data_IF_635098885293
#
_entry.id   IF_635098885293
#
_cell.length_a   1.000
_cell.length_b   1.000
_cell.length_c   1.000
_cell.angle_alpha   90.00
_cell.angle_beta   90.00
_cell.angle_gamma   90.00
#
_symmetry.space_group_name_H-M   'P 1'
#
loop_
_entity.id
_entity.type
_entity.pdbx_description
1 polymer ?
#
# COMPACT_ATOMS: atom_id res chain seq x y z
N UNK A 1 -9.65 8.94 -20.95
CA UNK A 1 -8.19 8.17 -21.43
C UNK A 1 -7.41 7.50 -20.15
N UNK A 2 -7.40 6.44 -20.39
CA UNK A 2 -6.24 5.90 -19.29
C UNK A 2 -5.31 5.52 -19.30
N UNK A 3 -3.63 5.84 -19.22
CA UNK A 3 -2.65 4.81 -19.50
C UNK A 3 -2.09 4.65 -17.66
N UNK A 4 -1.92 3.16 -18.19
CA UNK A 4 -1.64 1.77 -17.00
C UNK A 4 -0.25 1.67 -17.34
N UNK A 5 0.66 2.87 -16.73
CA UNK A 5 1.85 2.53 -16.86
C UNK A 5 2.48 2.32 -15.22
N UNK A 6 2.56 1.03 -15.00
CA UNK A 6 2.80 0.65 -13.68
C UNK A 6 4.13 -0.87 -13.84
N UNK A 7 4.71 -0.26 -14.39
CA UNK A 7 6.66 -0.90 -14.05
C UNK A 7 7.36 -0.25 -13.67
N UNK A 8 6.92 -0.84 -12.01
CA UNK A 8 7.83 -0.30 -10.79
C UNK A 8 9.03 -1.81 -10.46
N UNK A 9 9.94 -1.76 -10.93
CA UNK A 9 11.28 -1.85 -9.95
C UNK A 9 11.21 -1.61 -8.61
N UNK A 10 11.26 -1.83 -7.78
CA UNK A 10 11.59 -1.82 -6.35
C UNK A 10 12.28 -2.48 -5.68
N UNK A 11 13.96 -1.87 -6.19
CA UNK A 11 14.94 -2.31 -5.56
C UNK A 11 15.18 -1.46 -4.40
N UNK A 12 15.45 -1.46 -3.39
CA UNK A 12 15.61 -1.25 -2.00
C UNK A 12 16.88 -1.31 -1.35
N UNK A 13 18.01 -1.14 -2.30
CA UNK A 13 18.68 -0.52 -1.53
C UNK A 13 19.07 0.94 -1.30
N UNK A 14 19.21 1.37 0.22
CA UNK A 14 19.00 2.60 0.25
C UNK A 14 18.65 4.26 -0.45
N UNK A 15 17.10 4.02 -0.37
CA UNK A 15 16.38 5.38 -0.40
C UNK A 15 16.48 5.87 -1.88
N UNK A 16 17.12 5.09 -3.08
CA UNK A 16 17.19 5.84 -4.20
C UNK A 16 16.51 4.87 -4.99
N UNK A 17 14.41 5.30 -5.31
CA UNK A 17 13.95 4.93 -6.40
C UNK A 17 14.57 4.78 -7.63
N UNK A 18 15.71 3.95 -8.45
CA UNK A 18 15.67 3.71 -9.40
C UNK A 18 14.60 3.77 -10.49
N UNK A 19 14.39 4.84 -10.93
CA UNK A 19 13.04 5.19 -11.75
C UNK A 19 13.73 4.55 -13.09
N UNK A 20 13.36 3.25 -13.41
CA UNK A 20 13.76 3.01 -14.70
C UNK A 20 13.01 3.50 -15.43
N UNK A 21 13.19 4.20 -17.00
CA UNK A 21 12.98 5.00 -17.44
C UNK A 21 11.67 4.03 -18.79
N UNK A 22 10.93 3.14 -18.18
CA UNK A 22 10.61 1.84 -19.44
C UNK A 22 9.46 2.44 -19.55
N UNK A 23 9.59 2.25 -21.30
CA UNK A 23 8.42 3.05 -22.18
C UNK A 23 6.78 1.79 -22.12
N UNK A 24 6.96 0.10 -21.14
CA UNK A 24 6.38 -0.60 -21.32
C UNK A 24 5.00 -0.01 -20.44
N UNK A 25 3.42 0.18 -21.57
CA UNK A 25 2.69 0.77 -20.87
C UNK A 25 1.62 0.18 -22.23
N UNK A 26 0.19 0.50 -21.31
CA UNK A 26 -1.49 0.54 -21.80
C UNK A 26 -1.97 1.79 -21.96
N UNK A 27 -2.52 2.36 -22.88
CA UNK A 27 -3.58 3.20 -23.37
C UNK A 27 -4.38 2.57 -23.59
N UNK A 28 -5.62 2.92 -23.11
CA UNK A 28 -7.12 2.66 -23.11
C UNK A 28 -7.72 4.24 -23.58
N UNK A 29 -8.69 4.09 -24.27
CA UNK A 29 -9.54 5.45 -24.55
C UNK A 29 -10.94 5.03 -24.91
N UNK A 30 -12.10 5.64 -24.60
CA UNK A 30 -13.40 5.03 -24.64
C UNK A 30 -13.63 6.20 -26.18
N UNK A 31 -13.46 5.53 -27.49
CA UNK A 31 -13.96 5.96 -28.85
C UNK A 31 -15.43 5.55 -29.27
N UNK A 32 -16.51 6.24 -29.57
CA UNK A 32 -17.99 6.02 -29.57
C UNK A 32 -18.68 5.03 -28.76
N UNK A 33 -18.37 5.47 -27.46
CA UNK A 33 -19.44 4.66 -26.19
C UNK A 33 -18.10 3.49 -25.62
N UNK A 34 -17.30 2.73 -26.90
CA UNK A 34 -16.65 1.59 -26.55
C UNK A 34 -15.37 1.76 -26.00
N UNK A 35 -14.63 1.41 -25.01
CA UNK A 35 -13.47 1.25 -24.36
C UNK A 35 -12.25 0.61 -25.47
N UNK A 36 -11.41 1.04 -26.00
CA UNK A 36 -10.50 0.57 -27.09
C UNK A 36 -9.21 0.80 -26.68
N UNK A 37 -8.33 -0.38 -26.76
CA UNK A 37 -6.97 -0.27 -26.54
C UNK A 37 -5.80 0.35 -27.79
N UNK A 38 -5.82 1.76 -27.38
CA UNK A 38 -5.41 2.27 -28.48
C UNK A 38 -3.38 2.05 -28.55
N UNK A 39 -2.93 2.44 -27.48
CA UNK A 39 -1.48 1.78 -27.54
C UNK A 39 -0.97 0.93 -26.43
N UNK A 40 -0.42 -0.08 -27.11
CA UNK A 40 0.01 -1.31 -25.91
C UNK A 40 1.81 -1.57 -26.35
N UNK A 41 2.19 -1.25 -25.35
CA UNK A 41 3.75 -1.69 -25.45
C UNK A 41 3.85 -2.20 -23.95
N UNK A 42 4.54 -3.83 -24.99
CA UNK A 42 5.26 -5.05 -23.99
C UNK A 42 6.32 -4.62 -23.46
N UNK A 43 7.14 -4.08 -24.49
CA UNK A 43 8.63 -4.51 -24.40
C UNK A 43 9.40 -3.49 -22.85
N UNK A 44 9.85 -4.31 -21.83
CA UNK A 44 10.51 -3.89 -20.86
C UNK A 44 11.88 -3.84 -21.28
N UNK A 45 12.49 -2.92 -20.45
CA UNK A 45 14.43 -2.52 -20.94
C UNK A 45 14.74 -3.22 -19.47
N UNK A 46 13.84 -4.04 -18.65
CA UNK A 46 14.40 -4.24 -17.05
C UNK A 46 13.43 -5.62 -16.95
N UNK A 47 14.06 -6.49 -15.92
CA UNK A 47 13.95 -7.97 -15.86
C UNK A 47 12.08 -7.92 -14.77
N UNK A 48 11.43 -8.56 -14.97
CA UNK A 48 9.92 -8.40 -14.20
C UNK A 48 10.28 -9.13 -13.17
N UNK A 49 9.57 -8.69 -12.21
CA UNK A 49 9.59 -9.39 -10.62
C UNK A 49 9.14 -10.64 -10.52
N UNK A 50 9.54 -11.27 -10.10
CA UNK A 50 9.57 -12.85 -9.98
C UNK A 50 8.05 -13.20 -9.97
N UNK A 51 7.52 -14.05 -10.36
CA UNK A 51 5.84 -14.48 -9.98
C UNK A 51 5.82 -14.60 -8.25
N UNK A 52 6.41 -14.82 -7.45
CA UNK A 52 5.81 -14.92 -6.45
C UNK A 52 5.82 -14.05 -5.33
N UNK A 53 6.64 -12.48 -5.75
CA UNK A 53 6.69 -11.47 -5.59
C UNK A 53 5.92 -10.61 -5.77
N UNK A 54 5.30 -10.45 -7.15
CA UNK A 54 4.25 -10.15 -7.26
C UNK A 54 3.20 -9.47 -6.85
N UNK A 55 3.02 -10.38 -5.73
CA UNK A 55 1.98 -10.36 -4.55
C UNK A 55 2.24 -8.53 -3.87
N UNK A 56 3.51 -8.59 -3.70
CA UNK A 56 4.26 -7.30 -2.89
C UNK A 56 4.17 -5.95 -3.60
N UNK A 57 3.43 -5.89 -4.93
CA UNK A 57 3.63 -4.77 -5.26
C UNK A 57 2.38 -4.22 -4.92
N UNK A 58 2.88 -3.22 -5.23
CA UNK A 58 2.00 -1.55 -4.90
C UNK A 58 0.75 -1.62 -4.86
N UNK A 59 0.44 -1.89 -6.15
CA UNK A 59 -1.28 -1.99 -6.53
C UNK A 59 -2.10 -3.29 -5.78
N UNK A 60 -1.55 -4.38 -5.33
CA UNK A 60 -1.81 -5.61 -5.06
C UNK A 60 -1.98 -5.06 -3.57
N UNK A 61 -1.08 -4.14 -2.40
CA UNK A 61 -1.16 -4.02 -1.31
C UNK A 61 -2.08 -3.07 -0.89
N UNK A 62 -3.48 -3.58 -0.34
CA UNK A 62 -4.80 -3.28 0.13
C UNK A 62 -5.13 -3.76 1.31
N UNK A 63 -5.72 -2.98 1.90
CA UNK A 63 -6.97 -3.70 3.59
C UNK A 63 -8.28 -3.24 3.21
N UNK A 64 -8.76 -4.47 3.22
CA UNK A 64 -10.52 -4.34 3.19
C UNK A 64 -10.87 -3.34 4.10
N UNK A 65 -12.20 -2.73 3.75
CA UNK A 65 -13.01 -1.99 5.22
C UNK A 65 -12.82 -3.09 6.29
N UNK A 66 -13.29 -4.27 6.36
CA UNK A 66 -13.07 -4.98 7.96
C UNK A 66 -11.60 -4.87 8.65
N UNK A 67 -10.45 -4.88 7.41
CA UNK A 67 -9.17 -5.05 8.53
C UNK A 67 -9.03 -3.41 8.46
N UNK A 68 -9.46 -2.35 7.94
CA UNK A 68 -9.17 -1.18 8.35
C UNK A 68 -9.59 -0.77 9.61
N UNK A 69 -11.36 -1.03 10.21
CA UNK A 69 -12.00 -1.27 10.92
C UNK A 69 -11.31 -1.71 12.52
N UNK A 70 -10.45 -2.69 12.36
CA UNK A 70 -9.69 -3.68 12.76
C UNK A 70 -8.08 -2.71 13.56
N UNK A 71 -7.29 -2.29 12.48
CA UNK A 71 -6.49 -2.05 12.39
C UNK A 71 -7.09 -0.22 12.88
N UNK A 72 -7.67 0.32 13.21
CA UNK A 72 -7.82 1.44 14.18
C UNK A 72 -8.37 1.07 15.72
N UNK A 73 -9.21 0.49 15.80
CA UNK A 73 -9.26 -0.39 17.33
C UNK A 73 -7.52 -0.65 17.88
N UNK A 74 -6.71 -1.38 17.02
CA UNK A 74 -5.25 -1.72 17.50
C UNK A 74 -4.18 -0.72 17.75
N UNK A 75 -4.69 0.43 16.72
CA UNK A 75 -3.94 1.77 16.85
C UNK A 75 -4.51 2.66 18.21
N UNK A 76 -5.58 2.42 18.72
CA UNK A 76 -6.00 3.00 19.92
C UNK A 76 -5.90 2.29 21.31
N UNK A 77 -5.55 1.26 20.68
CA UNK A 77 -4.71 0.48 22.27
C UNK A 77 -3.37 1.02 22.22
N UNK A 78 -2.73 1.57 21.00
CA UNK A 78 -1.33 1.24 21.31
C UNK A 78 -0.66 -0.14 20.87
N UNK A 79 -1.28 -0.98 19.85
CA UNK A 79 -0.57 -2.41 19.62
C UNK A 79 0.43 -2.25 18.67
N UNK A 80 2.05 -2.76 19.23
CA UNK A 80 2.91 -2.77 18.23
C UNK A 80 2.77 -2.92 16.41
N UNK A 81 2.78 -2.23 15.45
CA UNK A 81 2.45 -2.76 14.55
C UNK A 81 3.08 -3.94 13.79
N UNK A 82 4.10 -4.47 14.23
CA UNK A 82 4.67 -5.99 13.71
C UNK A 82 3.60 -7.22 14.21
N UNK A 83 2.90 -6.74 15.52
CA UNK A 83 2.05 -7.67 16.03
C UNK A 83 0.50 -7.39 15.19
N UNK A 84 0.32 -5.87 14.42
CA UNK A 84 -1.28 -6.02 13.55
C UNK A 84 -0.52 -7.25 12.62
N UNK A 85 0.73 -7.01 12.20
CA UNK A 85 0.62 -7.31 11.01
C UNK A 85 0.70 -9.23 10.85
N UNK A 86 1.45 -9.14 12.69
CA UNK A 86 1.04 -11.31 12.06
C UNK A 86 -0.07 -10.75 12.54
N UNK A 87 -0.96 -10.42 13.44
CA UNK A 87 -2.31 -10.76 13.40
C UNK A 87 -3.14 -11.03 12.27
N UNK A 88 -3.01 -9.66 11.15
CA UNK A 88 -3.63 -9.58 10.08
C UNK A 88 -3.17 -11.03 8.87
N UNK A 89 -1.92 -11.18 9.22
CA UNK A 89 -1.56 -11.82 8.66
C UNK A 89 -2.09 -13.61 8.57
N UNK A 90 -2.38 -13.71 10.03
CA UNK A 90 -2.71 -15.06 10.34
C UNK A 90 -4.09 -15.46 9.64
N UNK A 91 -5.29 -14.37 10.04
CA UNK A 91 -6.29 -14.05 9.80
C UNK A 91 -6.31 -14.65 7.88
N UNK A 92 -5.35 -14.03 6.77
CA UNK A 92 -5.19 -14.54 5.71
C UNK A 92 -4.57 -15.66 5.25
N UNK A 93 -4.11 -16.84 6.42
CA UNK A 93 -3.62 -17.80 5.95
C UNK A 93 -2.20 -17.85 6.41
N UNK A 94 -1.46 -16.97 6.67
CA UNK A 94 -0.39 -16.78 7.23
C UNK A 94 0.27 -15.78 6.86
N UNK A 95 1.72 -15.53 6.89
CA UNK A 95 3.07 -14.69 6.36
C UNK A 95 3.42 -14.60 4.82
N UNK A 96 2.94 -16.32 4.07
CA UNK A 96 3.30 -16.54 2.85
C UNK A 96 2.14 -15.97 2.08
N UNK A 97 0.92 -15.79 2.71
CA UNK A 97 -0.40 -15.45 1.78
C UNK A 97 -0.76 -13.90 1.71
N UNK A 98 0.17 -13.61 2.80
CA UNK A 98 -0.16 -11.95 2.94
C UNK A 98 0.36 -11.17 1.53
N UNK A 99 -0.32 -10.14 1.42
CA UNK A 99 0.47 -9.16 0.49
C UNK A 99 1.12 -7.88 1.34
N UNK A 100 0.79 -7.75 3.08
CA UNK A 100 1.05 -6.76 3.40
C UNK A 100 2.17 -6.56 4.38
N UNK A 101 2.61 -5.73 4.45
CA UNK A 101 4.12 -5.23 5.15
C UNK A 101 4.45 -4.19 6.04
N UNK A 102 4.59 -4.19 6.92
CA UNK A 102 5.00 -3.24 8.08
C UNK A 102 4.91 -1.95 8.21
N UNK A 103 5.46 -1.65 6.46
CA UNK A 103 5.33 0.05 5.87
C UNK A 103 3.95 -0.07 5.73
N UNK A 104 2.96 -0.82 5.49
CA UNK A 104 1.64 -0.39 4.71
C UNK A 104 0.73 0.24 6.19
N UNK A 105 0.80 -0.70 7.33
CA UNK A 105 0.26 -0.37 8.43
C UNK A 105 0.62 0.99 8.96
N UNK A 106 2.56 1.19 9.19
CA UNK A 106 2.75 2.90 9.39
C UNK A 106 2.02 3.89 8.50
N UNK A 107 2.22 3.38 7.02
CA UNK A 107 1.56 4.73 6.32
C UNK A 107 0.09 4.65 6.74
N UNK A 108 -0.89 3.31 6.89
CA UNK A 108 -1.94 3.71 7.28
C UNK A 108 -2.48 4.18 8.75
N UNK A 109 -1.39 4.13 9.95
CA UNK A 109 -1.49 4.55 11.27
C UNK A 109 -1.21 6.14 10.98
N UNK A 110 -0.37 6.65 10.13
CA UNK A 110 -0.24 8.03 9.83
C UNK A 110 -1.06 8.47 9.08
N UNK A 111 -2.06 8.06 8.02
CA UNK A 111 -3.60 8.36 8.16
C UNK A 111 -3.77 8.93 8.66
N UNK A 112 -4.28 7.94 9.54
CA UNK A 112 -5.12 7.25 10.78
C UNK A 112 -5.21 8.75 11.93
N UNK A 113 -3.91 9.12 12.03
CA UNK A 113 -3.31 10.46 13.35
C UNK A 113 -4.15 11.52 12.42
N UNK A 114 -3.67 11.68 11.00
CA UNK A 114 -3.86 12.97 10.36
C UNK A 114 -5.75 13.28 10.37
N UNK A 115 -6.37 12.13 9.79
CA UNK A 115 -7.98 12.30 9.73
C UNK A 115 -8.27 12.31 11.20
N UNK A 116 -7.92 11.98 12.44
CA UNK A 116 -8.25 11.91 13.84
C UNK A 116 -7.90 13.49 14.26
N UNK A 117 -6.74 14.23 13.50
CA UNK A 117 -6.27 15.74 14.02
C UNK A 117 -5.58 15.90 15.44
N UNK A 118 -5.77 14.43 16.48
CA UNK A 118 -5.39 14.70 17.58
C UNK A 118 -3.98 14.51 17.63
N UNK A 119 -3.14 15.32 17.56
CA UNK A 119 -1.57 14.68 17.97
C UNK A 119 -1.75 14.11 19.67
N UNK A 120 -0.40 13.70 19.37
CA UNK A 120 0.16 12.76 21.11
C UNK A 120 0.02 14.19 21.74
N UNK A 121 0.18 15.25 21.76
CA UNK A 121 0.30 16.03 22.39
C UNK A 121 -1.07 16.88 23.33
N UNK A 122 -2.14 16.12 22.55
CA UNK A 122 -3.54 16.56 22.70
C UNK A 122 -3.85 16.07 23.33
N UNK A 123 -3.56 14.15 22.90
CA UNK A 123 -4.15 13.32 23.77
C UNK A 123 -3.58 13.37 24.98
N UNK A 124 -2.24 13.77 25.59
CA UNK A 124 -1.37 14.12 26.89
C UNK A 124 -1.91 15.28 27.16
N UNK A 125 -2.02 16.34 27.21
CA UNK A 125 -2.69 17.79 27.59
C UNK A 125 -4.07 16.89 28.22
N UNK A 126 -4.70 16.56 27.37
CA UNK A 126 -5.90 15.98 27.94
C UNK A 126 -6.21 14.85 29.12
N UNK A 127 -5.32 14.52 28.88
CA UNK A 127 -4.32 13.08 30.02
C UNK A 127 -4.72 13.92 31.40
N UNK A 128 -3.64 15.27 31.20
CA UNK A 128 -3.18 15.93 31.91
C UNK A 128 -4.21 17.13 32.35
N UNK A 129 -4.85 17.55 32.03
CA UNK A 129 -6.16 18.33 32.58
C UNK A 129 -7.49 17.37 33.17
N UNK A 130 -7.24 16.27 33.36
CA UNK A 130 -8.25 15.57 33.56
C UNK A 130 -7.86 14.95 35.02
N UNK A 131 -6.72 15.18 35.41
CA UNK A 131 -6.06 15.23 36.75
C UNK A 131 -5.76 16.60 37.27
#
# INVERSE_FOLDING_TARGET
>A
MMKLSLCQQQGRDGAVIDKTNCQAGMTIAKKKGVWAVTRLNLEHNHNLLAPALAKLLRSHRFFTEQEKAMIRSFIDVNVPNRKILAFLSFLRGGMKNTNLVKTNISNYKTRVTRECGENNISHVVKYLKQK
#
